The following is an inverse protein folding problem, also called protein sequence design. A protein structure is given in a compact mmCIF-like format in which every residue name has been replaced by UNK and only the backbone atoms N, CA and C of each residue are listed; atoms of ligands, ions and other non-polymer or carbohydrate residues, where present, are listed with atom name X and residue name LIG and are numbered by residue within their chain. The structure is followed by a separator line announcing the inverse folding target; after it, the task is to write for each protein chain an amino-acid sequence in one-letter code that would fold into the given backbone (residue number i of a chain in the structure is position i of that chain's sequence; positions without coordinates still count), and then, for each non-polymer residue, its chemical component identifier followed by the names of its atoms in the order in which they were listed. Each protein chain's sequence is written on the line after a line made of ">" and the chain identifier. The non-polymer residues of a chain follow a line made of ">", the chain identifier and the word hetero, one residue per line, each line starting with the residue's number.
data_IF_860296927309
#
_entry.id   IF_860296927309
#
_cell.length_a   1.000
_cell.length_b   1.000
_cell.length_c   1.000
_cell.angle_alpha   90.00
_cell.angle_beta   90.00
_cell.angle_gamma   90.00
#
_symmetry.space_group_name_H-M   'P 1'
#
loop_
_entity.id
_entity.type
_entity.pdbx_description
1 polymer ?
#
# COMPACT_ATOMS: atom_id res chain seq x y z
N UNK A 1 -44.29 -15.75 12.24
CA UNK A 1 -44.06 -14.66 10.79
C UNK A 1 -43.05 -13.97 10.79
N UNK A 2 -42.73 -12.96 11.76
CA UNK A 2 -41.62 -12.15 11.72
C UNK A 2 -40.11 -12.77 10.76
N UNK A 3 -39.60 -13.92 11.88
CA UNK A 3 -38.65 -14.31 11.21
C UNK A 3 -38.45 -15.29 10.11
N UNK A 4 -39.70 -15.56 9.54
CA UNK A 4 -39.94 -15.53 8.04
C UNK A 4 -39.58 -14.52 6.47
N UNK A 5 -40.30 -13.23 7.49
CA UNK A 5 -39.92 -12.09 6.44
C UNK A 5 -38.38 -11.73 6.82
N UNK A 6 -38.03 -12.16 7.65
CA UNK A 6 -36.23 -12.08 8.21
C UNK A 6 -35.59 -12.54 7.11
N UNK A 7 -35.67 -14.01 6.62
CA UNK A 7 -35.14 -14.51 6.19
C UNK A 7 -35.17 -14.43 4.50
N UNK A 8 -36.80 -13.86 4.39
CA UNK A 8 -36.84 -13.62 2.96
C UNK A 8 -35.85 -12.22 2.70
N UNK A 9 -35.83 -11.06 3.33
CA UNK A 9 -34.94 -10.23 3.25
C UNK A 9 -33.84 -10.32 3.08
N UNK A 10 -33.16 -11.36 4.04
CA UNK A 10 -31.60 -11.30 4.12
C UNK A 10 -31.51 -12.32 2.57
N UNK A 11 -32.28 -13.40 2.37
CA UNK A 11 -32.00 -13.94 0.99
C UNK A 11 -31.89 -13.03 -0.42
N UNK A 12 -32.91 -12.50 -0.35
CA UNK A 12 -32.83 -11.09 -1.28
C UNK A 12 -31.74 -10.09 -1.64
N UNK A 13 -31.13 -9.76 -0.01
CA UNK A 13 -29.99 -8.68 0.10
C UNK A 13 -28.77 -10.11 0.13
N UNK A 14 -29.08 -11.11 -0.13
CA UNK A 14 -27.57 -12.28 -0.53
C UNK A 14 -27.64 -12.43 -2.19
N UNK A 15 -28.66 -12.27 -2.77
CA UNK A 15 -28.59 -12.70 -3.97
C UNK A 15 -28.70 -11.56 -4.82
N UNK A 16 -28.98 -10.10 -4.42
CA UNK A 16 -28.39 -8.97 -4.35
C UNK A 16 -26.87 -8.82 -4.69
N UNK A 17 -26.43 -9.26 -3.76
CA UNK A 17 -24.95 -8.85 -2.98
C UNK A 17 -24.50 -10.59 -4.13
N UNK A 18 -24.91 -11.26 -4.87
CA UNK A 18 -24.41 -11.72 -5.72
C UNK A 18 -24.14 -12.11 -6.80
N UNK A 19 -24.64 -10.70 -7.12
CA UNK A 19 -23.98 -10.03 -8.62
C UNK A 19 -22.99 -10.06 -8.66
N UNK A 20 -21.89 -9.71 -10.13
CA UNK A 20 -20.84 -10.07 -10.03
C UNK A 20 -19.75 -9.21 -9.39
N UNK A 21 -19.01 -9.68 -8.54
CA UNK A 21 -18.27 -8.58 -7.62
C UNK A 21 -17.15 -8.42 -8.71
N UNK A 22 -16.51 -7.23 -8.29
CA UNK A 22 -14.93 -7.07 -8.87
C UNK A 22 -14.24 -6.35 -8.12
N UNK A 23 -13.27 -7.19 -7.81
CA UNK A 23 -12.18 -6.87 -7.16
C UNK A 23 -10.71 -5.78 -7.65
N UNK A 24 -10.56 -4.86 -7.14
CA UNK A 24 -9.20 -4.32 -8.11
C UNK A 24 -8.24 -5.24 -7.59
N UNK A 25 -7.37 -5.61 -8.43
CA UNK A 25 -6.24 -6.60 -8.31
C UNK A 25 -4.74 -5.89 -8.51
N UNK A 26 -3.59 -5.96 -8.33
CA UNK A 26 -2.44 -5.44 -9.36
C UNK A 26 -1.94 -6.46 -10.13
N UNK A 27 -1.78 -6.73 -11.14
CA UNK A 27 -1.08 -7.39 -12.57
C UNK A 27 -0.04 -7.07 -12.67
N UNK A 28 0.98 -7.74 -12.42
CA UNK A 28 2.74 -7.72 -12.87
C UNK A 28 2.95 -7.54 -14.20
N UNK A 29 3.48 -6.51 -14.77
CA UNK A 29 3.93 -5.89 -15.99
C UNK A 29 5.51 -6.24 -16.55
N UNK A 30 5.87 -7.64 -16.74
CA UNK A 30 7.78 -7.99 -17.04
C UNK A 30 8.15 -6.77 -17.65
N UNK A 31 7.78 -5.94 -18.18
CA UNK A 31 8.92 -5.47 -19.24
C UNK A 31 8.51 -3.41 -19.07
N UNK A 32 7.73 -3.75 -18.53
CA UNK A 32 7.28 -2.05 -18.15
C UNK A 32 6.77 -1.71 -17.16
N UNK A 33 6.99 -0.37 -16.41
CA UNK A 33 7.26 0.47 -15.30
C UNK A 33 6.20 1.43 -16.19
N UNK A 34 4.92 1.17 -14.84
CA UNK A 34 3.25 1.89 -15.12
C UNK A 34 3.57 2.89 -13.74
N UNK A 35 3.40 4.42 -13.60
CA UNK A 35 2.59 5.16 -12.89
C UNK A 35 1.17 4.87 -12.41
N UNK A 36 0.84 4.63 -11.15
CA UNK A 36 0.38 3.98 -10.95
C UNK A 36 -0.17 4.88 -9.37
N UNK A 37 -1.87 5.21 -9.34
CA UNK A 37 -2.07 5.89 -8.05
C UNK A 37 -1.91 5.15 -6.89
N UNK A 38 -1.03 5.59 -5.87
CA UNK A 38 -1.54 4.97 -4.34
C UNK A 38 -2.46 5.49 -3.21
N UNK A 39 -3.34 6.45 -3.85
CA UNK A 39 -4.74 6.55 -2.82
C UNK A 39 -5.71 5.22 -3.22
N UNK A 40 -6.20 4.82 -1.72
CA UNK A 40 -7.10 4.04 -1.32
C UNK A 40 -8.39 3.99 -2.02
N UNK A 41 -8.72 4.62 -2.68
CA UNK A 41 -10.22 4.95 -3.45
C UNK A 41 -9.64 5.34 -5.06
N UNK A 42 -8.33 5.20 -5.19
CA UNK A 42 -7.94 5.43 -6.99
C UNK A 42 -7.62 3.94 -7.40
N UNK A 43 -7.88 3.55 -8.34
CA UNK A 43 -7.41 2.69 -9.11
C UNK A 43 -6.98 2.99 -10.62
N UNK A 44 -6.80 4.05 -10.77
CA UNK A 44 -6.31 4.95 -11.72
C UNK A 44 -4.64 4.41 -12.44
N UNK A 45 -4.30 3.72 -13.22
CA UNK A 45 -3.07 3.47 -14.22
C UNK A 45 -3.34 4.74 -15.18
N UNK A 46 -2.35 5.64 -13.92
CA UNK A 46 -2.51 6.93 -14.73
C UNK A 46 -1.45 7.43 -15.67
N UNK A 47 -0.07 6.27 -16.11
CA UNK A 47 0.52 6.18 -16.74
C UNK A 47 1.55 4.71 -17.30
N UNK A 48 0.56 4.14 -18.01
CA UNK A 48 0.93 2.47 -18.54
C UNK A 48 2.37 2.82 -19.37
N UNK A 49 3.39 2.20 -19.23
CA UNK A 49 4.77 1.80 -20.47
C UNK A 49 5.68 3.14 -19.42
N UNK A 50 5.55 3.58 -18.45
CA UNK A 50 6.26 4.82 -17.91
C UNK A 50 7.16 4.04 -17.66
N UNK A 51 8.68 4.33 -18.45
CA UNK A 51 9.81 4.08 -18.04
C UNK A 51 10.77 3.41 -19.26
N UNK A 52 9.84 3.76 -20.43
CA UNK A 52 10.64 3.80 -21.66
C UNK A 52 11.27 5.62 -22.31
N UNK A 53 12.43 5.39 -22.65
CA UNK A 53 13.13 6.50 -23.14
C UNK A 53 12.38 7.70 -23.67
N UNK A 54 11.25 7.24 -24.61
CA UNK A 54 10.30 8.22 -25.07
C UNK A 54 9.18 9.06 -24.59
N UNK A 55 8.72 8.71 -22.99
CA UNK A 55 7.70 9.72 -22.75
C UNK A 55 8.35 10.27 -21.05
N UNK A 56 9.90 10.13 -21.03
CA UNK A 56 10.09 11.27 -20.01
C UNK A 56 10.19 10.26 -18.72
N UNK A 57 10.74 9.18 -18.71
CA UNK A 57 11.24 7.94 -17.46
C UNK A 57 11.31 8.83 -16.21
N UNK A 58 10.20 7.86 -15.19
CA UNK A 58 10.90 8.08 -13.72
C UNK A 58 12.03 7.90 -13.31
N UNK A 59 12.94 8.04 -13.89
CA UNK A 59 14.30 8.24 -12.96
C UNK A 59 15.70 8.92 -13.12
N UNK A 60 16.08 9.66 -12.79
CA UNK A 60 17.73 10.19 -12.44
C UNK A 60 18.71 10.55 -13.26
N UNK A 61 18.01 11.86 -13.10
CA UNK A 61 19.33 13.17 -13.28
C UNK A 61 18.85 14.85 -12.11
N UNK A 62 19.37 15.22 -11.33
CA UNK A 62 19.33 15.98 -10.70
C UNK A 62 18.39 17.66 -11.32
N UNK A 63 18.26 17.23 -12.26
CA UNK A 63 16.85 18.57 -13.35
C UNK A 63 15.83 17.91 -13.56
N UNK A 64 15.27 16.72 -12.99
CA UNK A 64 14.20 16.08 -12.78
C UNK A 64 12.79 16.30 -14.10
N UNK A 65 13.20 14.95 -14.63
CA UNK A 65 11.94 14.38 -15.24
C UNK A 65 10.92 13.98 -14.63
N UNK A 66 9.50 14.67 -13.96
CA UNK A 66 8.46 13.89 -13.68
C UNK A 66 8.06 13.21 -15.00
N UNK A 67 7.05 11.84 -14.59
CA UNK A 67 5.91 11.65 -16.26
C UNK A 67 5.36 12.58 -16.83
N UNK A 68 5.13 12.40 -17.40
CA UNK A 68 4.59 13.29 -18.09
C UNK A 68 3.33 14.32 -17.91
N UNK A 69 2.31 12.60 -17.30
CA UNK A 69 1.14 12.78 -16.58
C UNK A 69 0.67 13.84 -15.52
N UNK A 70 1.96 15.05 -15.09
CA UNK A 70 2.07 15.69 -13.90
C UNK A 70 1.93 17.20 -14.66
N UNK A 71 0.61 17.55 -13.95
CA UNK A 71 1.45 19.39 -14.58
C UNK A 71 1.64 19.33 -13.18
N UNK A 72 2.87 20.09 -13.63
CA UNK A 72 4.33 20.65 -12.73
C UNK A 72 4.06 22.13 -12.99
N UNK A 73 3.53 22.80 -11.76
CA UNK A 73 3.36 24.14 -11.38
C UNK A 73 4.62 24.54 -10.74
N UNK A 74 5.62 25.42 -11.48
CA UNK A 74 7.29 25.16 -11.30
C UNK A 74 6.72 26.88 -10.11
N UNK A 75 7.48 26.87 -8.87
CA UNK A 75 7.04 28.17 -7.68
C UNK A 75 7.16 29.47 -8.46
N UNK A 76 6.50 30.01 -8.74
CA UNK A 76 6.53 31.62 -8.97
C UNK A 76 8.00 32.18 -8.81
N UNK A 77 8.98 32.45 -9.37
CA UNK A 77 10.23 32.44 -9.46
C UNK A 77 10.15 33.97 -9.50
N UNK A 78 10.21 34.07 -7.68
CA UNK A 78 10.19 35.30 -7.20
C UNK A 78 11.20 35.82 -6.36
N UNK A 79 11.64 35.29 -5.22
CA UNK A 79 12.88 35.34 -4.41
C UNK A 79 13.53 33.91 -3.75
N UNK A 80 14.64 33.41 -4.37
CA UNK A 80 14.41 32.05 -3.91
C UNK A 80 16.69 31.93 -4.00
N UNK A 81 17.11 33.20 -4.06
CA UNK A 81 18.63 33.70 -4.22
C UNK A 81 19.07 33.38 -2.64
N UNK A 82 19.02 32.77 -1.69
CA UNK A 82 19.56 32.73 -0.39
C UNK A 82 19.60 31.84 0.47
N UNK A 83 19.04 31.04 -0.08
CA UNK A 83 18.84 29.49 0.75
C UNK A 83 19.21 28.16 0.58
N UNK A 84 20.88 28.12 0.64
CA UNK A 84 21.76 26.57 0.60
C UNK A 84 21.19 25.54 1.26
N UNK A 85 21.08 24.03 0.88
CA UNK A 85 21.61 23.16 1.05
C UNK A 85 19.92 22.59 1.74
N UNK A 86 18.85 23.25 1.45
CA UNK A 86 17.31 22.51 2.17
C UNK A 86 16.14 22.37 0.28
N UNK A 87 16.70 22.38 -0.46
CA UNK A 87 16.14 21.99 -1.86
C UNK A 87 15.01 20.73 -2.16
N UNK A 88 14.77 20.54 -1.07
CA UNK A 88 13.67 19.34 -1.59
C UNK A 88 12.10 20.13 -1.17
N UNK A 89 12.16 21.53 -2.09
CA UNK A 89 11.24 21.89 -2.72
C UNK A 89 9.93 21.05 -3.03
N UNK A 90 9.15 20.73 -2.32
CA UNK A 90 7.69 19.77 -2.86
C UNK A 90 7.16 20.28 -3.98
N UNK A 91 7.66 20.00 -5.25
CA UNK A 91 6.89 20.26 -6.61
C UNK A 91 5.65 19.54 -6.08
N UNK A 92 4.88 20.44 -6.18
CA UNK A 92 3.34 20.08 -6.16
C UNK A 92 3.03 20.00 -7.32
N UNK A 93 2.75 18.74 -7.68
CA UNK A 93 2.18 18.16 -9.11
C UNK A 93 0.86 17.42 -8.75
N UNK A 94 -0.19 17.83 -9.61
CA UNK A 94 -1.47 17.34 -10.12
C UNK A 94 -1.63 16.51 -11.52
N UNK A 95 -2.27 15.25 -11.10
CA UNK A 95 -1.99 14.18 -12.39
C UNK A 95 -3.11 14.51 -12.73
N UNK A 96 -3.01 14.25 -14.29
CA UNK A 96 -3.87 14.73 -15.14
C UNK A 96 -5.02 14.01 -15.95
N UNK A 97 -4.46 12.62 -14.81
CA UNK A 97 -5.60 11.18 -15.22
C UNK A 97 -6.37 11.10 -14.21
N UNK A 98 -5.83 11.01 -12.57
CA UNK A 98 -6.90 11.00 -11.48
C UNK A 98 -6.95 12.19 -10.74
N UNK A 99 -6.18 13.60 -10.88
CA UNK A 99 -6.31 14.60 -10.11
C UNK A 99 -5.65 14.59 -8.98
N UNK A 100 -4.89 13.75 -8.31
CA UNK A 100 -4.32 13.60 -7.53
C UNK A 100 -2.58 13.62 -6.97
N UNK A 101 -2.42 13.81 -6.06
CA UNK A 101 -1.11 14.24 -5.93
C UNK A 101 0.13 13.44 -6.43
N UNK A 102 1.18 14.26 -6.78
CA UNK A 102 2.38 13.70 -7.81
C UNK A 102 2.81 12.56 -6.56
N UNK A 103 2.90 12.78 -5.05
CA UNK A 103 3.35 12.16 -4.00
C UNK A 103 2.49 10.78 -3.87
N UNK A 104 1.35 11.01 -4.19
CA UNK A 104 0.40 10.08 -4.29
C UNK A 104 0.44 8.51 -5.33
N UNK A 105 1.75 9.06 -5.91
CA UNK A 105 1.72 8.33 -7.32
C UNK A 105 3.04 7.32 -7.05
N UNK A 106 3.45 6.25 -7.53
CA UNK A 106 4.49 5.60 -7.85
C UNK A 106 4.53 4.86 -9.13
N UNK A 107 6.32 4.80 -9.39
CA UNK A 107 6.68 4.06 -10.69
C UNK A 107 6.28 2.88 -10.14
N UNK A 108 6.02 1.23 -10.80
CA UNK A 108 5.43 0.35 -10.44
C UNK A 108 5.46 -0.71 -11.55
N UNK A 109 6.39 -1.92 -11.59
CA UNK A 109 5.91 -2.69 -12.44
C UNK A 109 4.56 -3.22 -12.46
N UNK A 110 3.75 -2.83 -12.31
CA UNK A 110 2.22 -3.36 -11.54
C UNK A 110 1.55 -2.58 -12.30
N UNK A 111 0.09 -2.83 -12.62
CA UNK A 111 -1.16 -2.08 -13.17
C UNK A 111 -2.07 -2.40 -12.18
N UNK A 112 -3.33 -1.73 -11.85
CA UNK A 112 -4.26 -1.74 -11.37
C UNK A 112 -5.49 -2.52 -12.38
N UNK A 113 -6.12 -4.03 -12.16
CA UNK A 113 -6.48 -4.97 -12.82
C UNK A 113 -7.96 -4.75 -12.41
N UNK A 114 -9.35 -4.32 -13.10
CA UNK A 114 -10.41 -5.08 -12.25
C UNK A 114 -11.10 -6.22 -12.28
N UNK A 115 -10.79 -7.65 -11.13
CA UNK A 115 -10.69 -8.89 -11.66
C UNK A 115 -12.35 -9.17 -11.19
N UNK A 116 -13.10 -9.63 -12.08
CA UNK A 116 -14.41 -10.26 -11.29
C UNK A 116 -13.78 -11.23 -10.78
N UNK A 117 -14.28 -11.36 -9.30
CA UNK A 117 -14.22 -12.49 -8.00
C UNK A 117 -15.07 -13.47 -8.81
N UNK A 118 -14.93 -14.94 -9.55
CA UNK A 118 -15.75 -15.91 -9.53
C UNK A 118 -16.40 -16.31 -8.22
N UNK A 119 -17.30 -15.96 -8.07
CA UNK A 119 -18.40 -16.77 -6.51
C UNK A 119 -18.52 -18.13 -7.40
N UNK A 120 -18.09 -19.20 -6.24
CA UNK A 120 -18.28 -20.46 -6.68
C UNK A 120 -19.68 -20.95 -7.70
N UNK A 121 -19.25 -21.28 -9.12
CA UNK A 121 -20.05 -21.09 -10.11
C UNK A 121 -21.08 -23.06 -9.89
N UNK A 122 -20.92 -23.58 -8.70
CA UNK A 122 -22.25 -24.26 -8.67
C UNK A 122 -22.58 -23.73 -7.60
N UNK A 123 -22.74 -22.50 -6.95
CA UNK A 123 -23.30 -22.21 -5.43
C UNK A 123 -24.55 -21.91 -6.27
N UNK A 124 -24.99 -20.93 -6.89
CA UNK A 124 -26.53 -21.28 -7.29
C UNK A 124 -27.32 -22.20 -7.99
N UNK A 125 -26.37 -22.77 -8.90
CA UNK A 125 -27.20 -24.39 -8.82
C UNK A 125 -27.48 -25.39 -7.14
N UNK A 126 -26.33 -25.23 -6.05
CA UNK A 126 -26.11 -25.73 -5.04
C UNK A 126 -27.84 -24.97 -4.17
N UNK A 127 -28.01 -24.05 -4.29
CA UNK A 127 -28.79 -23.01 -3.96
C UNK A 127 -30.38 -23.42 -4.29
N UNK A 128 -30.57 -23.43 -5.96
CA UNK A 128 -31.49 -23.77 -6.28
C UNK A 128 -32.36 -25.59 -6.52
N UNK A 129 -31.04 -26.22 -6.26
CA UNK A 129 -31.51 -27.79 -5.94
C UNK A 129 -32.08 -28.05 -4.62
N UNK A 130 -31.76 -26.60 -3.47
CA UNK A 130 -32.18 -27.25 -2.12
C UNK A 130 -33.68 -27.35 -2.08
N UNK A 131 -34.71 -27.89 -1.74
CA UNK A 131 -36.24 -27.93 -1.77
C UNK A 131 -36.98 -27.08 -0.87
N UNK A 132 -36.21 -27.00 0.12
CA UNK A 132 -36.88 -25.94 1.57
C UNK A 132 -36.14 -24.73 1.45
N UNK A 133 -36.50 -23.63 2.09
CA UNK A 133 -35.96 -22.15 2.69
C UNK A 133 -34.67 -22.41 3.49
N UNK A 134 -35.36 -23.55 4.37
CA UNK A 134 -34.40 -23.99 5.59
C UNK A 134 -32.57 -24.74 4.72
N UNK A 135 -32.82 -25.44 4.12
CA UNK A 135 -32.06 -26.13 2.84
C UNK A 135 -31.22 -25.06 2.36
N UNK A 136 -31.92 -24.01 1.74
CA UNK A 136 -31.30 -22.89 0.96
C UNK A 136 -29.88 -22.20 1.78
N UNK A 137 -30.88 -21.72 3.23
CA UNK A 137 -30.45 -20.75 3.94
C UNK A 137 -28.60 -21.80 4.60
N UNK A 138 -29.01 -23.27 4.63
CA UNK A 138 -27.73 -23.94 5.38
C UNK A 138 -26.87 -24.21 4.17
N UNK A 139 -27.39 -24.42 2.82
CA UNK A 139 -26.08 -24.08 1.67
C UNK A 139 -25.83 -22.90 1.69
N UNK A 140 -25.84 -21.69 1.65
CA UNK A 140 -25.62 -20.25 1.93
C UNK A 140 -24.48 -20.35 2.72
N UNK A 141 -25.41 -20.43 4.36
CA UNK A 141 -24.42 -20.44 5.53
C UNK A 141 -23.09 -21.16 5.14
N UNK A 142 -22.76 -22.28 4.88
CA UNK A 142 -21.95 -23.64 4.63
C UNK A 142 -20.96 -22.68 3.35
N UNK A 143 -21.39 -22.25 2.49
CA UNK A 143 -20.46 -21.67 1.17
C UNK A 143 -19.91 -20.63 2.45
N UNK A 144 -20.67 -19.55 2.73
CA UNK A 144 -20.60 -17.62 3.88
C UNK A 144 -19.15 -18.96 4.59
N UNK A 145 -19.20 -20.08 5.40
CA UNK A 145 -18.37 -20.25 6.18
C UNK A 145 -16.65 -20.72 5.75
N UNK A 146 -16.93 -21.61 4.76
CA UNK A 146 -16.00 -21.87 4.15
C UNK A 146 -15.22 -20.83 3.09
N UNK A 147 -15.89 -19.67 2.73
CA UNK A 147 -15.20 -18.78 2.56
C UNK A 147 -14.29 -17.61 3.09
N UNK A 148 -15.25 -17.82 4.26
CA UNK A 148 -14.68 -16.76 5.98
C UNK A 148 -13.34 -17.95 6.36
N UNK A 149 -13.29 -18.84 6.32
CA UNK A 149 -11.98 -19.99 6.45
C UNK A 149 -11.17 -19.53 5.59
N UNK A 150 -10.76 -19.94 4.38
CA UNK A 150 -10.25 -19.15 3.23
C UNK A 150 -9.76 -17.72 3.35
N UNK A 151 -10.23 -16.68 3.63
CA UNK A 151 -10.09 -15.69 3.63
C UNK A 151 -9.36 -15.46 5.41
N UNK A 152 -9.29 -16.31 6.05
CA UNK A 152 -8.76 -15.95 7.43
C UNK A 152 -7.15 -16.95 7.07
N UNK A 153 -6.91 -18.08 6.48
CA UNK A 153 -5.79 -18.56 5.94
C UNK A 153 -4.73 -17.70 5.30
N UNK A 154 -5.66 -16.85 4.19
CA UNK A 154 -4.99 -15.91 3.70
C UNK A 154 -4.30 -14.63 4.38
N UNK A 155 -5.27 -14.12 5.22
CA UNK A 155 -4.37 -13.12 6.10
C UNK A 155 -3.48 -13.80 7.36
N UNK A 156 -3.92 -14.80 7.65
CA UNK A 156 -2.07 -15.76 8.34
C UNK A 156 -1.00 -15.88 7.45
N UNK A 157 -1.64 -16.16 5.90
CA UNK A 157 -0.01 -16.16 5.45
C UNK A 157 0.33 -14.85 5.02
N UNK A 158 -0.15 -13.82 4.41
CA UNK A 158 -0.04 -12.33 4.87
C UNK A 158 0.85 -11.88 5.80
N UNK A 159 0.20 -12.65 6.79
CA UNK A 159 1.13 -11.84 7.83
C UNK A 159 2.36 -12.32 8.27
N UNK A 160 2.35 -13.96 7.90
CA UNK A 160 3.88 -14.34 8.30
C UNK A 160 4.45 -13.86 6.97
N UNK A 161 3.70 -13.22 5.59
CA UNK A 161 4.94 -12.86 4.50
C UNK A 161 5.58 -11.37 4.73
N UNK A 162 4.28 -10.67 5.86
CA UNK A 162 5.06 -9.91 6.74
C UNK A 162 6.28 -9.69 7.52
N UNK A 163 6.25 -10.61 8.40
CA UNK A 163 7.04 -10.86 9.24
C UNK A 163 8.61 -11.44 8.63
N UNK A 164 8.56 -12.18 7.78
CA UNK A 164 9.89 -12.81 6.66
C UNK A 164 10.07 -11.39 6.55
N UNK A 165 9.76 -10.52 5.64
CA UNK A 165 10.12 -8.86 4.91
C UNK A 165 10.57 -8.42 6.19
N UNK A 166 10.28 -8.37 6.79
CA UNK A 166 10.48 -7.27 7.82
C UNK A 166 11.87 -7.89 8.33
N UNK A 167 11.99 -9.59 9.02
CA UNK A 167 13.27 -10.03 9.19
C UNK A 167 14.21 -9.62 7.72
N UNK A 168 13.74 -9.72 7.06
CA UNK A 168 14.76 -9.51 5.59
C UNK A 168 15.08 -8.16 5.89
N UNK A 169 14.54 -6.78 6.20
CA UNK A 169 14.93 -5.73 6.17
C UNK A 169 15.88 -5.19 7.93
N UNK A 170 15.38 -6.58 8.31
CA UNK A 170 16.41 -5.90 10.00
C UNK A 170 17.88 -6.63 9.11
N UNK A 171 18.52 -7.52 8.52
CA UNK A 171 19.06 -8.09 8.22
C UNK A 171 20.01 -7.11 7.07
N UNK A 172 19.44 -6.10 5.89
CA UNK A 172 19.61 -5.15 5.37
C UNK A 172 19.95 -3.55 5.96
N UNK A 173 19.11 -3.40 7.53
CA UNK A 173 19.68 -2.42 7.99
C UNK A 173 21.08 -1.43 8.15
N UNK A 174 21.19 -1.10 7.25
CA UNK A 174 22.19 -0.07 7.59
C UNK A 174 21.91 1.64 6.52
N UNK A 175 20.83 1.55 6.07
CA UNK A 175 19.55 2.24 4.89
C UNK A 175 19.70 3.81 6.04
N UNK A 176 19.67 4.94 5.88
CA UNK A 176 19.40 6.12 6.17
C UNK A 176 17.75 6.52 6.10
N UNK A 177 17.16 5.38 5.46
CA UNK A 177 15.20 5.84 5.30
C UNK A 177 14.56 4.79 5.50
N UNK A 178 15.17 4.00 6.49
CA UNK A 178 14.80 2.58 7.34
C UNK A 178 13.69 3.15 8.95
N UNK A 179 14.21 4.37 9.13
CA UNK A 179 12.72 4.51 10.34
C UNK A 179 11.71 5.27 9.59
N UNK A 180 11.66 5.63 8.51
CA UNK A 180 10.55 6.37 7.61
C UNK A 180 9.54 5.34 7.34
N UNK A 181 10.28 3.86 6.38
CA UNK A 181 9.32 2.96 6.46
C UNK A 181 8.83 2.35 7.54
N UNK A 182 9.18 1.87 8.36
CA UNK A 182 9.27 1.68 10.06
C UNK A 182 7.73 2.12 10.41
N UNK A 183 7.82 3.36 10.43
CA UNK A 183 6.75 4.45 10.90
C UNK A 183 5.47 3.91 10.06
N UNK A 184 5.31 3.97 8.43
CA UNK A 184 4.39 3.95 7.61
C UNK A 184 4.00 2.63 8.29
N UNK A 185 4.70 1.46 7.73
CA UNK A 185 3.92 0.63 8.29
C UNK A 185 3.46 0.68 9.92
N UNK A 186 3.89 0.80 11.01
CA UNK A 186 3.13 0.93 12.26
C UNK A 186 1.85 1.71 11.81
N UNK A 187 2.05 2.85 10.95
CA UNK A 187 0.66 3.83 10.78
C UNK A 187 -0.61 2.71 9.72
N UNK A 188 -0.28 2.31 9.20
CA UNK A 188 -1.18 0.84 8.26
C UNK A 188 -1.31 -0.32 9.20
N UNK A 189 -0.93 -0.54 9.88
CA UNK A 189 -1.25 -1.47 11.12
C UNK A 189 -2.24 -1.22 12.60
N UNK A 190 -1.77 0.31 12.66
CA UNK A 190 -2.54 0.81 13.57
C UNK A 190 -4.28 1.07 13.16
N UNK A 191 -4.02 1.47 12.09
CA UNK A 191 -5.76 1.69 11.06
C UNK A 191 -6.30 0.91 11.03
N UNK A 192 -5.67 -0.48 10.89
CA UNK A 192 -6.40 -2.11 10.73
C UNK A 192 -6.79 -2.58 11.85
N UNK A 193 -5.90 -2.28 12.97
CA UNK A 193 -6.31 -2.96 14.11
C UNK A 193 -7.62 -1.97 14.84
N UNK A 194 -7.60 -0.79 14.62
CA UNK A 194 -8.34 0.41 15.27
C UNK A 194 -9.59 -0.23 14.00
N UNK A 195 -9.73 -0.52 12.87
CA UNK A 195 -10.79 -1.04 12.58
C UNK A 195 -12.35 -1.91 13.33
N UNK A 196 -13.50 -1.33 13.06
CA UNK A 196 -14.82 -2.12 13.80
C UNK A 196 -14.51 -3.80 14.08
N UNK A 197 -13.93 -3.97 12.74
CA UNK A 197 -14.00 -5.19 12.58
C UNK A 197 -13.20 -7.02 12.93
N UNK A 198 -11.99 -5.97 14.12
CA UNK A 198 -10.56 -6.46 14.31
C UNK A 198 -10.68 -6.32 15.86
N UNK A 199 -11.24 -5.45 16.40
CA UNK A 199 -10.56 -5.22 17.77
C UNK A 199 -10.82 -6.05 18.92
N UNK A 200 -11.23 -7.12 19.05
CA UNK A 200 -11.16 -8.32 20.01
C UNK A 200 -10.68 -9.41 19.48
N UNK A 201 -9.63 -9.57 18.16
CA UNK A 201 -9.41 -11.30 17.63
C UNK A 201 -8.15 -11.59 17.70
N UNK A 202 -7.43 -12.61 17.79
CA UNK A 202 -6.36 -13.53 18.09
C UNK A 202 -5.62 -12.49 17.00
N UNK A 203 -6.14 -12.40 15.67
CA UNK A 203 -5.68 -11.07 15.05
C UNK A 203 -4.62 -10.16 15.39
N UNK A 204 -5.57 -9.50 16.22
CA UNK A 204 -5.21 -8.04 16.66
C UNK A 204 -4.40 -8.47 17.58
N UNK A 205 -4.29 -9.37 18.36
CA UNK A 205 -3.31 -9.53 19.41
C UNK A 205 -1.78 -9.48 18.63
N UNK A 206 -1.95 -10.35 17.63
CA UNK A 206 -0.58 -10.69 16.37
C UNK A 206 0.06 -9.15 16.09
N UNK A 207 -1.16 -8.67 15.73
CA UNK A 207 -1.04 -7.16 14.98
C UNK A 207 -0.18 -6.35 15.93
N UNK A 208 -0.87 -6.10 16.96
CA UNK A 208 -0.01 -4.97 18.37
C UNK A 208 1.20 -5.61 18.78
N UNK A 209 1.32 -7.08 18.74
CA UNK A 209 2.90 -7.68 18.92
C UNK A 209 3.90 -7.23 17.66
N UNK A 210 3.42 -7.16 16.70
CA UNK A 210 4.16 -6.68 15.60
C UNK A 210 4.51 -5.18 15.60
N UNK A 211 3.53 -4.34 15.90
CA UNK A 211 3.32 -2.63 16.26
C UNK A 211 4.42 -2.87 16.98
N UNK A 212 4.32 -3.52 18.51
CA UNK A 212 5.20 -3.47 19.37
C UNK A 212 6.41 -3.77 19.09
N UNK A 213 6.99 -4.67 17.95
CA UNK A 213 8.42 -4.81 17.88
C UNK A 213 8.84 -3.55 16.77
N UNK A 214 8.15 -3.04 16.33
CA UNK A 214 8.62 -2.32 15.01
C UNK A 214 8.84 -1.13 15.90
N UNK A 215 8.04 -1.02 17.05
CA UNK A 215 8.41 0.46 17.45
C UNK A 215 9.78 0.42 18.61
N UNK A 216 9.90 -0.99 19.49
CA UNK A 216 11.22 -0.96 20.20
C UNK A 216 12.51 -1.09 18.90
N UNK A 217 12.42 -1.51 17.49
CA UNK A 217 13.31 -1.31 16.87
C UNK A 217 13.62 0.42 16.59
N UNK A 218 12.80 1.30 16.25
CA UNK A 218 12.77 2.83 16.16
C UNK A 218 13.28 3.69 17.73
N UNK A 219 13.05 2.51 18.93
CA UNK A 219 13.96 3.37 20.15
C UNK A 219 15.83 2.73 19.50
N UNK A 220 15.33 1.58 19.10
CA UNK A 220 17.30 1.24 18.65
C UNK A 220 17.87 1.98 17.49
N UNK A 221 17.23 2.86 16.47
CA UNK A 221 17.51 3.15 15.67
C UNK A 221 17.71 4.84 15.74
N UNK A 222 16.67 5.27 16.84
CA UNK A 222 17.00 6.94 16.89
C UNK A 222 18.65 6.81 17.06
N UNK A 223 18.90 7.58 16.67
CA UNK A 223 20.49 7.84 17.16
C UNK A 223 20.59 8.39 18.28
N UNK A 224 21.65 8.15 19.69
CA UNK A 224 21.56 8.60 20.57
C UNK A 224 21.90 10.00 19.95
N UNK A 225 21.45 11.21 20.83
CA UNK A 225 21.68 12.83 20.56
C UNK A 225 22.82 12.78 20.29
N UNK A 226 24.42 12.03 20.84
CA UNK A 226 25.73 12.35 20.78
C UNK A 226 26.20 11.77 19.14
N UNK A 227 25.33 11.20 18.17
CA UNK A 227 25.49 11.05 16.68
C UNK A 227 25.58 12.48 16.07
N UNK A 228 25.50 13.57 16.37
CA UNK A 228 25.56 15.28 15.81
C UNK A 228 26.74 15.78 15.93
N UNK A 229 27.70 15.39 16.84
CA UNK A 229 29.09 15.95 16.86
C UNK A 229 29.72 15.39 16.57
N UNK A 230 30.10 14.31 15.95
CA UNK A 230 31.16 13.75 15.16
C UNK A 230 31.38 13.74 13.58
N UNK A 231 30.39 14.18 12.99
CA UNK A 231 30.01 14.52 11.40
C UNK A 231 30.57 15.85 10.71
N UNK A 232 31.44 16.71 12.07
CA UNK A 232 31.94 17.88 11.70
C UNK A 232 33.11 18.33 11.93
N UNK A 233 34.00 17.52 12.45
CA UNK A 233 35.46 17.19 12.79
C UNK A 233 36.03 16.43 11.77
N UNK A 234 35.93 15.93 10.53
CA UNK A 234 36.47 15.41 9.50
C UNK A 234 36.38 16.48 8.17
N UNK A 235 36.26 17.37 7.86
CA UNK A 235 36.50 18.77 7.19
C UNK A 235 37.59 20.08 7.11
N UNK A 236 38.28 19.74 7.93
CA UNK A 236 39.58 20.59 8.09
C UNK A 236 40.90 19.95 7.92
N UNK A 237 41.53 19.64 7.18
CA UNK A 237 42.67 18.43 7.19
C UNK A 237 43.08 18.89 5.81
N UNK A 238 43.30 19.36 5.17
CA UNK A 238 44.10 19.64 3.29
C UNK A 238 44.70 20.44 3.60
N UNK A 239 46.04 20.17 4.09
CA UNK A 239 47.28 21.08 4.31
C UNK A 239 47.60 21.00 2.98
N UNK A 240 47.96 22.08 1.67
CA UNK A 240 48.62 22.53 1.12
C UNK A 240 49.93 21.94 1.11
N UNK A 241 50.56 21.13 0.57
CA UNK A 241 52.23 21.35 0.13
C UNK A 241 52.38 21.89 -1.04
N UNK A 242 53.65 22.46 -0.96
CA UNK A 242 54.01 23.65 -2.18
C UNK A 242 54.98 23.35 -3.38
N UNK A 243 55.21 23.48 -4.02
CA UNK A 243 55.98 23.61 -5.23
C UNK A 243 57.55 24.25 -4.38
N UNK A 244 58.35 23.28 -4.62
CA UNK A 244 60.07 23.82 -5.12
C UNK A 244 60.24 22.47 -6.24
#
# INVERSE_FOLDING_TARGET
>A
MARIIQNKQAMIELQQAAGPRYNWTKEKTPDQGNTICMREDCHNNCHLGCGDDHDGGWMRNPNRKVCGQFYITKPRSGLFFFYSDRWFQSYTGTCKSCGHNLDEHKLHQYKHTQVRVEMDPKLPQKINAAETEAEKLAVAETHVSKNLGIIREQVEENLEQIGKLVAEIQGISLSTDFPAYVNSTIDLLERRVNSDSMSETESARKIHDSIRTLRNYLKILKPSPLYGIIGEGLKSGGRKVGES
#
